data_IF_747867469271
#
_entry.id   IF_747867469271
#
_cell.length_a   1.000
_cell.length_b   1.000
_cell.length_c   1.000
_cell.angle_alpha   90.00
_cell.angle_beta   90.00
_cell.angle_gamma   90.00
#
_symmetry.space_group_name_H-M   'P 1'
#
loop_
_entity.id
_entity.type
_entity.pdbx_description
1 polymer ?
#
# COMPACT_ATOMS: atom_id res chain seq x y z
N UNK A 1 12.83 -19.56 21.36
CA UNK A 1 12.06 -19.87 19.99
C UNK A 1 10.92 -20.60 20.47
N UNK A 2 9.91 -20.45 21.07
CA UNK A 2 8.95 -21.89 21.44
C UNK A 2 8.56 -22.12 20.45
N UNK A 3 8.44 -23.98 20.29
CA UNK A 3 7.64 -24.29 19.44
C UNK A 3 6.10 -23.92 19.44
N UNK A 4 5.89 -23.56 18.35
CA UNK A 4 4.08 -23.45 18.43
C UNK A 4 3.68 -24.89 17.84
N UNK A 5 3.27 -25.88 18.95
CA UNK A 5 3.06 -27.02 18.37
C UNK A 5 1.09 -26.58 18.94
N UNK A 6 0.00 -26.87 18.09
CA UNK A 6 -1.06 -26.67 18.39
C UNK A 6 -1.15 -28.44 18.88
N UNK A 7 -2.55 -28.61 19.64
CA UNK A 7 -2.23 -29.64 20.47
C UNK A 7 -2.63 -31.30 19.40
N UNK A 8 -2.90 -30.87 18.37
CA UNK A 8 -3.28 -31.98 16.93
C UNK A 8 -1.74 -32.72 16.53
N UNK A 9 -0.71 -31.46 16.46
CA UNK A 9 0.38 -32.14 15.70
C UNK A 9 0.05 -31.46 14.64
N UNK A 10 -0.48 -30.30 14.30
CA UNK A 10 -0.57 -29.71 13.20
C UNK A 10 0.61 -28.50 13.20
N UNK A 11 1.04 -27.90 12.23
CA UNK A 11 1.86 -26.52 12.60
C UNK A 11 0.86 -25.22 12.40
N UNK A 12 0.78 -24.44 13.87
CA UNK A 12 0.72 -23.44 13.82
C UNK A 12 1.22 -22.43 12.75
N UNK A 13 0.33 -22.29 11.98
CA UNK A 13 0.28 -20.61 11.21
C UNK A 13 0.89 -19.47 11.02
N UNK A 14 1.31 -19.41 12.63
CA UNK A 14 2.42 -18.33 12.41
C UNK A 14 3.66 -19.10 13.17
N UNK A 15 3.97 -20.36 12.97
CA UNK A 15 5.39 -20.87 12.91
C UNK A 15 6.23 -20.47 11.97
N UNK A 16 7.23 -20.07 12.15
CA UNK A 16 8.59 -19.52 11.83
C UNK A 16 9.89 -20.41 11.14
N UNK A 17 9.11 -21.46 11.44
CA UNK A 17 10.57 -22.65 11.10
C UNK A 17 10.91 -22.83 9.81
N UNK A 18 9.90 -22.58 8.88
CA UNK A 18 10.49 -22.23 7.08
C UNK A 18 11.51 -21.01 7.25
N UNK A 19 11.61 -20.08 8.11
CA UNK A 19 12.30 -18.90 8.07
C UNK A 19 13.89 -19.45 8.80
N UNK A 20 14.08 -20.35 9.57
CA UNK A 20 15.23 -20.62 10.31
C UNK A 20 16.66 -20.70 9.44
N UNK A 21 16.46 -20.80 8.11
CA UNK A 21 17.45 -20.28 7.26
C UNK A 21 18.28 -19.00 7.77
N UNK A 22 17.33 -17.73 7.87
CA UNK A 22 17.21 -16.37 8.01
C UNK A 22 18.75 -16.43 9.27
N UNK A 23 18.88 -17.79 10.60
CA UNK A 23 19.70 -17.76 11.33
C UNK A 23 21.26 -17.27 11.18
N UNK A 24 21.77 -17.95 9.64
CA UNK A 24 22.89 -18.05 8.89
C UNK A 24 22.91 -16.99 7.90
N UNK A 25 21.81 -15.80 8.23
CA UNK A 25 22.27 -14.85 7.28
C UNK A 25 23.23 -14.02 7.58
N UNK A 26 24.13 -13.82 6.12
CA UNK A 26 25.07 -12.83 6.39
C UNK A 26 25.09 -11.57 6.16
N UNK A 27 23.66 -11.48 5.87
CA UNK A 27 23.52 -9.77 6.07
C UNK A 27 22.78 -9.21 7.14
N UNK A 28 23.09 -8.06 7.98
CA UNK A 28 22.43 -7.73 8.91
C UNK A 28 20.87 -7.22 8.94
N UNK A 29 20.07 -8.04 9.04
CA UNK A 29 18.59 -7.81 8.47
C UNK A 29 17.41 -7.15 10.07
N UNK A 30 17.25 -5.88 9.67
CA UNK A 30 16.08 -5.57 10.98
C UNK A 30 15.14 -5.36 10.50
N UNK A 31 13.86 -5.09 11.99
CA UNK A 31 12.62 -5.30 11.76
C UNK A 31 12.39 -2.93 12.03
N UNK A 32 13.81 -2.65 12.09
CA UNK A 32 13.44 -0.92 12.80
C UNK A 32 13.22 0.26 11.65
N UNK A 33 13.42 -0.89 9.89
CA UNK A 33 13.01 -0.09 8.99
C UNK A 33 11.30 0.72 9.19
N UNK A 34 10.07 0.32 10.01
CA UNK A 34 9.42 0.93 10.20
C UNK A 34 9.17 2.03 10.97
N UNK A 35 10.29 1.86 11.82
CA UNK A 35 10.25 2.66 12.96
C UNK A 35 10.92 3.77 12.51
N UNK A 36 12.15 3.83 11.71
CA UNK A 36 12.94 4.46 11.41
C UNK A 36 12.40 5.99 10.23
N UNK A 37 11.95 4.88 9.22
CA UNK A 37 11.47 5.43 8.26
C UNK A 37 10.25 6.53 8.27
N UNK A 38 9.17 5.71 9.44
CA UNK A 38 8.01 6.10 9.36
C UNK A 38 7.72 6.83 10.60
N UNK A 39 7.72 6.34 12.08
CA UNK A 39 7.33 6.52 12.82
C UNK A 39 8.20 7.70 13.84
N UNK A 40 9.78 7.77 13.79
CA UNK A 40 10.67 8.55 14.38
C UNK A 40 10.42 9.93 13.88
N UNK A 41 10.75 9.71 12.05
CA UNK A 41 9.85 11.26 11.62
C UNK A 41 9.18 11.57 12.05
N UNK A 42 7.59 11.45 12.19
CA UNK A 42 6.21 11.88 12.51
C UNK A 42 6.40 12.14 14.10
N UNK A 43 6.98 11.31 15.19
CA UNK A 43 6.95 11.55 16.29
C UNK A 43 8.31 13.12 16.42
N UNK A 44 8.96 13.28 16.11
CA UNK A 44 9.72 14.66 15.74
C UNK A 44 9.48 15.52 15.45
N UNK A 45 8.79 15.57 14.17
CA UNK A 45 7.68 16.58 13.87
C UNK A 45 6.85 16.77 15.03
N UNK A 46 6.42 15.77 15.79
CA UNK A 46 4.98 16.49 16.45
C UNK A 46 5.28 17.09 17.80
N UNK A 47 6.94 16.49 18.59
CA UNK A 47 7.52 17.11 19.28
C UNK A 47 8.00 18.16 19.39
N UNK A 48 8.44 18.37 18.14
CA UNK A 48 8.60 19.72 17.91
C UNK A 48 7.77 20.94 17.37
N UNK A 49 6.77 20.96 16.88
CA UNK A 49 5.47 21.48 16.88
C UNK A 49 4.63 21.63 17.68
N UNK A 50 4.16 20.78 18.51
CA UNK A 50 3.37 20.19 19.59
C UNK A 50 2.12 20.17 18.61
N UNK A 51 1.80 19.67 17.30
CA UNK A 51 0.81 19.33 16.34
C UNK A 51 1.02 17.55 16.80
N UNK A 52 -0.71 17.26 16.65
CA UNK A 52 -0.74 15.81 17.00
C UNK A 52 -1.30 15.12 15.81
N UNK A 53 -0.90 13.77 15.60
CA UNK A 53 -1.24 13.07 14.56
C UNK A 53 -2.67 13.23 14.07
N UNK A 54 -2.85 13.47 12.40
CA UNK A 54 -4.25 12.56 12.33
C UNK A 54 -3.91 11.66 11.13
N UNK A 55 -4.58 10.80 11.07
CA UNK A 55 -3.97 9.42 9.88
C UNK A 55 -5.08 8.48 9.43
N UNK A 56 -5.37 8.27 8.38
CA UNK A 56 -6.23 7.95 7.51
C UNK A 56 -6.28 6.23 7.78
N UNK A 57 -5.68 5.93 8.63
CA UNK A 57 -5.96 4.35 9.24
C UNK A 57 -7.60 3.68 9.35
N UNK A 58 -7.45 3.11 8.62
CA UNK A 58 -9.28 2.17 8.61
C UNK A 58 -8.90 0.79 9.60
N UNK A 59 -9.53 0.74 10.43
CA UNK A 59 -9.89 -0.39 11.50
C UNK A 59 -9.61 -2.06 10.53
N UNK A 60 -10.10 -2.12 9.18
CA UNK A 60 -10.16 -3.29 8.41
C UNK A 60 -8.84 -3.59 7.94
N UNK A 61 -8.04 -2.74 7.77
CA UNK A 61 -7.08 -3.12 7.23
C UNK A 61 -5.97 -4.53 8.08
N UNK A 62 -6.04 -4.32 9.50
CA UNK A 62 -5.44 -5.46 10.34
C UNK A 62 -6.28 -5.41 11.56
N UNK A 63 -5.90 -7.09 12.01
CA UNK A 63 -6.36 -7.02 13.48
C UNK A 63 -5.95 -6.50 14.59
N UNK A 64 -4.70 -5.52 14.65
CA UNK A 64 -4.38 -4.62 15.64
C UNK A 64 -4.87 -3.26 15.61
N UNK A 65 -5.04 -3.13 14.18
CA UNK A 65 -6.19 -1.65 14.46
C UNK A 65 -7.42 -1.77 14.70
N UNK A 66 -8.42 -2.73 14.16
CA UNK A 66 -9.46 -3.04 14.59
C UNK A 66 -9.00 -2.76 15.87
N UNK A 67 -8.32 -4.09 17.00
CA UNK A 67 -8.33 -3.82 18.35
C UNK A 67 -7.69 -2.43 18.95
N UNK A 68 -7.19 -1.65 18.21
CA UNK A 68 -7.26 -0.47 18.79
C UNK A 68 -8.32 0.43 18.62
N UNK A 69 -9.05 0.57 17.56
CA UNK A 69 -10.68 0.98 17.36
C UNK A 69 -11.45 0.82 18.26
N UNK A 70 -11.82 -0.37 18.40
CA UNK A 70 -12.55 -1.36 19.21
C UNK A 70 -12.24 -0.24 21.09
N UNK A 71 -11.10 -0.60 21.25
CA UNK A 71 -10.17 -0.06 23.09
C UNK A 71 -10.79 1.62 22.69
N UNK A 72 -10.39 2.15 21.84
CA UNK A 72 -9.76 4.08 21.90
C UNK A 72 -10.82 4.91 21.09
N UNK A 73 -11.54 3.98 19.95
CA UNK A 73 -12.26 4.54 18.63
C UNK A 73 -11.80 5.45 18.09
N UNK A 74 -12.72 6.62 17.52
CA UNK A 74 -11.84 6.91 16.36
C UNK A 74 -10.03 8.19 16.48
N UNK A 75 -10.71 8.42 17.79
CA UNK A 75 -9.90 9.40 18.47
C UNK A 75 -9.37 9.06 20.07
N UNK A 76 -7.57 8.87 19.74
CA UNK A 76 -7.46 8.42 20.83
C UNK A 76 -6.59 9.78 21.66
N UNK A 77 -7.54 10.88 22.07
CA UNK A 77 -6.92 11.74 23.01
C UNK A 77 -6.16 11.97 24.33
N UNK A 78 -6.82 10.77 25.15
CA UNK A 78 -6.30 10.35 26.39
C UNK A 78 -4.84 9.42 26.18
N UNK A 79 -4.54 9.29 24.92
CA UNK A 79 -3.17 8.30 25.20
C UNK A 79 -2.41 9.14 25.75
N UNK A 80 -0.78 8.35 25.65
CA UNK A 80 0.47 9.35 25.75
C UNK A 80 0.94 9.45 24.76
N UNK A 81 0.72 9.19 23.61
CA UNK A 81 0.74 9.40 22.04
C UNK A 81 -0.53 9.97 21.51
N UNK A 82 -0.94 10.98 21.62
CA UNK A 82 -2.74 10.99 20.91
C UNK A 82 -2.97 11.26 19.83
N UNK A 83 -3.84 10.76 18.90
CA UNK A 83 -3.91 10.72 17.68
C UNK A 83 -5.77 10.38 17.33
N UNK A 84 -5.72 10.98 15.99
CA UNK A 84 -6.78 11.34 15.67
C UNK A 84 -6.69 9.91 14.05
N UNK A 85 -8.18 8.88 13.75
CA UNK A 85 -7.84 8.26 12.64
C UNK A 85 -9.35 8.36 12.43
N UNK A 86 -9.83 9.62 11.77
CA UNK A 86 -11.30 9.54 11.48
C UNK A 86 -11.79 8.53 10.29
N UNK A 87 -10.76 8.00 9.79
CA UNK A 87 -11.03 6.86 8.64
C UNK A 87 -11.39 5.70 9.42
N UNK A 88 -11.55 5.38 10.40
CA UNK A 88 -11.40 4.35 11.37
C UNK A 88 -12.70 3.55 11.05
N UNK A 89 -13.76 4.02 10.91
CA UNK A 89 -14.75 3.19 10.10
C UNK A 89 -15.21 2.95 8.68
N UNK A 90 -13.94 3.52 7.55
CA UNK A 90 -14.22 3.02 6.36
C UNK A 90 -13.33 1.54 6.03
N UNK A 91 -14.30 1.25 4.69
CA UNK A 91 -14.01 0.07 4.32
C UNK A 91 -13.15 0.59 3.21
N UNK A 92 -12.64 -0.80 2.24
CA UNK A 92 -11.32 -0.38 0.86
C UNK A 92 -12.85 0.10 -0.13
N UNK A 93 -14.01 -0.89 -0.14
CA UNK A 93 -14.83 -0.42 -0.87
C UNK A 93 -15.43 0.83 -0.55
N UNK A 94 -15.83 1.99 1.03
CA UNK A 94 -16.20 2.81 1.16
C UNK A 94 -15.01 3.99 0.17
N UNK A 95 -14.02 4.15 0.57
CA UNK A 95 -12.98 4.18 -0.21
C UNK A 95 -12.68 4.40 -1.55
N UNK A 96 -12.82 3.01 -2.37
CA UNK A 96 -12.78 2.93 -3.76
C UNK A 96 -14.17 3.51 -4.33
N UNK A 97 -14.79 3.52 -4.05
CA UNK A 97 -16.63 4.25 -4.48
C UNK A 97 -16.59 5.98 -4.04
N UNK A 98 -16.41 6.33 -3.43
CA UNK A 98 -15.50 7.69 -2.46
C UNK A 98 -14.75 8.22 -4.31
N UNK A 99 -13.42 7.27 -4.52
CA UNK A 99 -12.77 7.90 -5.52
C UNK A 99 -13.41 7.85 -6.87
N UNK A 100 -14.54 6.50 -7.10
CA UNK A 100 -15.16 6.63 -8.63
C UNK A 100 -16.05 8.00 -8.01
N UNK A 101 -16.98 8.06 -7.32
CA UNK A 101 -18.21 9.01 -7.43
C UNK A 101 -17.05 10.67 -7.95
N UNK A 102 -16.02 11.13 -7.39
CA UNK A 102 -16.13 12.11 -6.85
C UNK A 102 -14.24 12.28 -7.26
N UNK A 103 -13.74 11.27 -8.03
CA UNK A 103 -11.86 11.46 -8.11
C UNK A 103 -11.88 12.01 -9.32
N UNK A 104 -12.84 11.97 -10.28
CA UNK A 104 -12.78 13.37 -11.26
C UNK A 104 -12.33 15.10 -10.57
N UNK A 105 -13.80 15.06 -9.56
CA UNK A 105 -13.53 16.55 -9.22
C UNK A 105 -12.44 17.25 -8.36
N UNK A 106 -11.55 15.88 -7.65
CA UNK A 106 -10.90 16.13 -7.34
C UNK A 106 -9.89 16.57 -8.05
N UNK A 107 -9.53 15.38 -9.11
CA UNK A 107 -8.35 16.25 -10.09
C UNK A 107 -8.90 16.95 -10.68
N UNK A 108 -9.64 17.77 -11.23
CA UNK A 108 -10.22 19.11 -11.35
C UNK A 108 -9.88 19.74 -10.53
N UNK A 109 -10.40 20.11 -9.47
CA UNK A 109 -9.76 21.03 -8.56
C UNK A 109 -8.43 21.32 -8.16
N UNK A 110 -7.35 20.08 -8.20
CA UNK A 110 -5.92 20.41 -8.02
C UNK A 110 -5.47 20.87 -9.51
N UNK A 111 -5.86 20.83 -10.19
CA UNK A 111 -5.79 21.25 -11.14
C UNK A 111 -5.82 22.74 -11.90
N UNK A 112 -6.98 22.98 -11.31
CA UNK A 112 -7.45 24.44 -11.27
C UNK A 112 -6.44 25.44 -10.03
N UNK A 113 -6.05 24.58 -9.09
CA UNK A 113 -5.51 25.21 -7.59
C UNK A 113 -3.72 24.90 -8.17
N UNK A 114 -3.35 24.72 -9.07
CA UNK A 114 -2.02 24.13 -9.90
C UNK A 114 -1.52 25.33 -10.30
N UNK A 115 -0.30 25.88 -10.46
CA UNK A 115 -0.13 26.85 -11.43
C UNK A 115 0.60 26.06 -12.89
N UNK A 116 0.02 24.79 -12.85
CA UNK A 116 0.34 23.89 -13.80
C UNK A 116 0.10 24.02 -14.99
N UNK A 117 -1.58 24.38 -14.69
CA UNK A 117 -2.46 24.17 -16.01
C UNK A 117 -2.86 25.97 -15.97
N UNK A 118 -4.03 25.80 -17.19
CA UNK A 118 -4.38 27.45 -17.57
C UNK A 118 -5.69 27.16 -18.04
N UNK A 119 -6.45 26.94 -17.30
CA UNK A 119 -8.16 27.09 -17.73
C UNK A 119 -8.88 27.54 -18.74
N UNK A 120 -9.31 27.01 -19.88
CA UNK A 120 -10.01 27.83 -20.43
C UNK A 120 -10.95 26.90 -21.23
N UNK A 121 -12.01 27.67 -20.17
CA UNK A 121 -13.97 26.88 -20.68
C UNK A 121 -13.66 25.29 -20.04
N UNK A 122 -14.20 24.31 -20.96
CA UNK A 122 -13.86 22.87 -20.45
C UNK A 122 -12.61 22.51 -21.11
N UNK A 123 -11.33 23.07 -21.17
CA UNK A 123 -10.21 22.81 -21.32
C UNK A 123 -9.20 23.50 -20.69
N UNK A 124 -8.10 22.82 -20.22
CA UNK A 124 -6.90 22.99 -20.19
C UNK A 124 -5.70 22.76 -20.78
N UNK A 125 -4.80 24.26 -20.35
CA UNK A 125 -3.88 24.04 -21.18
C UNK A 125 -2.55 23.87 -20.83
N UNK A 126 -1.76 23.12 -20.42
CA UNK A 126 -0.10 22.63 -20.16
C UNK A 126 0.96 24.16 -20.32
N UNK A 127 1.03 24.86 -19.02
CA UNK A 127 1.90 25.49 -19.07
C UNK A 127 3.45 25.27 -19.40
N UNK A 128 3.49 24.07 -19.16
CA UNK A 128 5.15 23.98 -19.34
C UNK A 128 4.95 22.80 -21.02
N UNK A 129 4.20 22.32 -21.29
CA UNK A 129 3.88 21.77 -22.94
C UNK A 129 3.38 22.50 -23.85
N UNK A 130 2.07 23.48 -23.42
CA UNK A 130 1.31 24.67 -24.08
C UNK A 130 0.03 23.36 -24.94
N UNK A 131 0.26 22.19 -24.59
CA UNK A 131 -0.19 20.87 -24.80
C UNK A 131 -2.39 21.07 -24.19
N UNK A 132 -3.21 21.38 -25.00
CA UNK A 132 -4.35 21.39 -24.42
C UNK A 132 -5.03 19.42 -24.20
N UNK A 133 -5.66 20.01 -23.09
CA UNK A 133 -6.22 18.53 -22.44
C UNK A 133 -7.87 18.85 -22.02
N UNK A 134 -8.80 18.16 -22.79
CA UNK A 134 -10.12 18.27 -22.54
C UNK A 134 -10.31 17.74 -20.91
N UNK A 135 -11.18 17.90 -19.96
CA UNK A 135 -11.14 18.19 -18.80
C UNK A 135 -11.35 16.81 -18.25
N UNK A 136 -11.62 15.49 -18.90
CA UNK A 136 -11.27 14.34 -18.62
C UNK A 136 -10.19 13.63 -18.68
N UNK A 137 -9.01 14.39 -19.16
CA UNK A 137 -7.80 13.90 -19.77
C UNK A 137 -6.76 14.43 -18.33
N UNK A 138 -7.30 15.26 -17.78
CA UNK A 138 -6.43 16.03 -17.09
C UNK A 138 -5.77 14.74 -16.32
N UNK A 139 -5.99 13.91 -15.89
CA UNK A 139 -5.45 13.01 -15.27
C UNK A 139 -6.22 12.12 -14.24
N UNK A 140 -5.55 10.64 -13.59
CA UNK A 140 -6.92 10.02 -12.69
C UNK A 140 -6.98 10.18 -11.82
N UNK A 141 -8.01 9.91 -10.98
CA UNK A 141 -8.16 10.26 -9.62
C UNK A 141 -7.58 9.03 -8.78
N UNK A 142 -6.30 7.89 -9.36
CA UNK A 142 -5.40 7.13 -8.97
C UNK A 142 -4.51 7.59 -9.86
N UNK A 143 -3.33 7.28 -8.90
CA UNK A 143 -1.94 7.10 -9.88
C UNK A 143 -1.97 5.77 -10.60
N UNK A 144 -1.09 5.90 -11.48
CA UNK A 144 -0.52 4.66 -12.47
C UNK A 144 0.03 3.25 -11.90
N UNK A 145 0.13 3.50 -10.87
CA UNK A 145 0.17 2.32 -10.05
C UNK A 145 -1.12 1.40 -9.51
N UNK A 146 -2.01 2.02 -8.99
CA UNK A 146 -3.51 1.60 -8.41
C UNK A 146 -4.62 1.60 -10.10
N UNK A 147 -3.98 2.05 -10.85
CA UNK A 147 -4.61 2.47 -11.91
C UNK A 147 -5.89 2.82 -12.67
N UNK A 148 -7.11 2.62 -12.47
CA UNK A 148 -8.51 2.68 -12.25
C UNK A 148 -9.24 2.21 -11.22
N UNK A 149 -10.50 2.43 -10.75
CA UNK A 149 -11.55 1.90 -10.39
C UNK A 149 -12.63 1.36 -11.01
N UNK A 150 -12.24 0.08 -11.18
CA UNK A 150 -13.47 -0.68 -11.62
C UNK A 150 -14.41 -1.74 -11.03
N UNK A 151 -15.73 -2.46 -11.42
CA UNK A 151 -16.71 -3.40 -10.94
C UNK A 151 -15.79 -4.45 -11.53
N UNK A 152 -16.00 -5.90 -10.60
CA UNK A 152 -15.62 -6.89 -10.96
C UNK A 152 -16.21 -7.14 -12.19
N UNK A 153 -17.29 -6.66 -12.43
CA UNK A 153 -18.03 -6.98 -13.64
C UNK A 153 -17.86 -6.21 -15.01
N UNK A 154 -16.99 -5.27 -14.73
CA UNK A 154 -15.97 -4.78 -16.18
C UNK A 154 -14.88 -5.52 -16.37
N UNK A 155 -14.04 -6.16 -15.35
CA UNK A 155 -12.98 -6.91 -16.05
C UNK A 155 -13.16 -8.27 -15.90
N UNK A 156 -14.20 -9.01 -15.55
CA UNK A 156 -13.97 -10.40 -15.92
C UNK A 156 -15.64 -11.16 -16.35
N UNK A 157 -16.57 -9.88 -16.89
CA UNK A 157 -18.12 -10.11 -16.72
C UNK A 157 -19.25 -10.93 -16.43
N UNK A 158 -18.44 -11.92 -15.40
CA UNK A 158 -19.56 -12.47 -14.64
C UNK A 158 -19.06 -12.65 -12.74
N UNK A 159 -19.76 -12.08 -11.89
CA UNK A 159 -19.65 -12.40 -10.69
C UNK A 159 -19.69 -13.57 -10.51
N UNK A 160 -18.50 -14.50 -9.59
CA UNK A 160 -18.83 -15.83 -8.69
C UNK A 160 -19.12 -15.57 -7.58
N UNK A 161 -19.88 -16.75 -6.72
CA UNK A 161 -20.44 -17.62 -6.33
C UNK A 161 -19.54 -16.78 -4.62
N UNK A 162 -18.48 -17.20 -4.52
CA UNK A 162 -17.44 -16.72 -3.97
C UNK A 162 -17.35 -15.23 -3.53
N UNK A 163 -17.83 -14.27 -5.03
CA UNK A 163 -17.81 -13.35 -4.11
C UNK A 163 -19.20 -12.73 -3.32
N UNK A 164 -20.11 -13.30 -3.69
CA UNK A 164 -21.20 -12.54 -3.03
C UNK A 164 -21.15 -13.35 -1.49
N UNK A 165 -19.79 -14.57 -1.03
CA UNK A 165 -20.29 -15.00 0.49
C UNK A 165 -19.37 -13.78 1.37
N UNK A 166 -17.96 -13.68 0.50
CA UNK A 166 -17.52 -12.42 1.06
C UNK A 166 -18.10 -10.65 1.34
N UNK A 167 -19.47 -10.63 0.85
CA UNK A 167 -19.88 -9.51 1.07
C UNK A 167 -20.80 -9.66 2.27
N UNK A 168 -20.48 -8.40 2.70
CA UNK A 168 -21.48 -8.16 4.32
C UNK A 168 -22.91 -8.01 3.76
N UNK A 169 -23.59 -8.28 4.94
CA UNK A 169 -25.13 -8.23 5.03
C UNK A 169 -25.82 -6.98 3.97
N UNK A 170 -24.70 -5.93 4.59
CA UNK A 170 -25.29 -4.44 4.31
C UNK A 170 -24.74 -4.04 2.10
N UNK A 171 -24.01 -4.99 1.77
CA UNK A 171 -23.28 -4.60 0.83
C UNK A 171 -23.85 -5.55 -0.34
N UNK A 172 -24.99 -6.51 -0.05
CA UNK A 172 -25.83 -7.09 -1.02
C UNK A 172 -26.45 -5.95 -2.46
N UNK A 173 -26.07 -6.12 -3.64
CA UNK A 173 -27.04 -5.67 -4.29
C UNK A 173 -25.95 -4.38 -4.58
N UNK A 174 -24.52 -3.86 -4.22
CA UNK A 174 -23.47 -3.27 -4.60
C UNK A 174 -22.28 -4.06 -5.09
N UNK A 175 -21.85 -3.36 -7.00
CA UNK A 175 -20.78 -3.98 -7.17
C UNK A 175 -19.57 -3.82 -6.12
N UNK A 176 -18.94 -4.72 -6.18
CA UNK A 176 -17.53 -5.31 -5.57
C UNK A 176 -16.78 -4.25 -6.48
N UNK A 177 -15.96 -3.11 -6.12
CA UNK A 177 -14.86 -2.07 -6.74
C UNK A 177 -13.61 -2.82 -6.05
N UNK A 178 -12.29 -2.49 -7.15
CA UNK A 178 -11.35 -2.99 -7.12
C UNK A 178 -10.33 -1.60 -8.17
N UNK A 179 -9.23 -1.57 -7.91
CA UNK A 179 -7.87 -0.96 -8.37
C UNK A 179 -7.62 -1.89 -9.63
N UNK A 180 -7.32 -1.57 -11.14
CA UNK A 180 -7.38 -2.39 -12.44
C UNK A 180 -5.46 -2.61 -12.10
N UNK A 181 -5.02 -1.99 -11.33
CA UNK A 181 -3.45 -2.50 -10.84
C UNK A 181 -3.10 -3.33 -9.51
N UNK A 182 -2.30 -2.39 -9.30
CA UNK A 182 -1.35 -2.69 -7.39
C UNK A 182 -2.95 -2.84 -6.56
N UNK A 183 -3.83 -3.91 -5.78
CA UNK A 183 -4.37 -3.42 -4.63
C UNK A 183 -3.75 -2.79 -3.80
N UNK A 184 -2.58 -3.33 -3.07
CA UNK A 184 -1.61 -2.60 -2.14
C UNK A 184 -0.36 -1.80 -2.26
N UNK A 185 0.07 -0.65 -1.83
CA UNK A 185 1.23 -0.14 -1.99
C UNK A 185 1.89 -0.54 -1.19
N UNK A 186 3.39 -0.94 -0.55
CA UNK A 186 3.94 -0.71 0.57
C UNK A 186 5.29 0.42 0.61
N UNK A 187 6.08 0.15 1.30
CA UNK A 187 7.32 1.44 1.09
C UNK A 187 8.14 0.77 -0.36
N UNK A 188 8.43 2.10 -0.57
CA UNK A 188 8.73 1.91 -2.68
C UNK A 188 10.03 0.69 -2.17
N UNK A 189 11.09 0.65 -0.98
CA UNK A 189 11.79 -0.41 -0.97
C UNK A 189 11.27 -0.71 0.47
N UNK A 190 10.62 -1.58 0.22
CA UNK A 190 10.06 -2.81 1.39
C UNK A 190 10.35 -3.94 0.87
N UNK A 191 10.94 -4.94 1.63
CA UNK A 191 11.05 -6.44 0.70
C UNK A 191 10.39 -7.37 1.85
N UNK A 192 9.52 -6.62 2.83
CA UNK A 192 8.62 -7.29 3.64
C UNK A 192 7.24 -8.34 2.97
N UNK A 193 6.96 -9.43 3.23
CA UNK A 193 6.05 -9.96 2.17
C UNK A 193 6.68 -10.14 0.85
N UNK A 194 7.53 -9.78 0.24
CA UNK A 194 7.72 -10.16 -0.61
C UNK A 194 7.74 -11.58 -1.73
N UNK A 195 7.91 -12.47 -0.76
CA UNK A 195 8.36 -13.85 -1.30
C UNK A 195 6.61 -14.16 -1.30
N UNK A 196 5.19 -13.52 -0.44
CA UNK A 196 4.05 -14.17 -0.75
C UNK A 196 2.83 -13.79 -2.27
N UNK A 197 3.99 -12.64 -2.73
CA UNK A 197 3.62 -12.19 -3.66
C UNK A 197 3.58 -13.09 -5.45
N UNK A 198 2.12 -12.93 -5.72
CA UNK A 198 1.88 -13.31 -7.46
C UNK A 198 2.69 -12.45 -8.26
N UNK A 199 3.09 -13.66 -9.60
CA UNK A 199 4.16 -12.67 -10.46
C UNK A 199 2.34 -11.83 -11.43
N UNK A 200 2.92 -10.24 -11.86
CA UNK A 200 4.52 -9.98 -11.77
C UNK A 200 4.23 -9.29 -10.11
N UNK A 201 5.28 -9.44 -9.52
CA UNK A 201 5.57 -9.10 -7.77
C UNK A 201 6.06 -7.29 -7.71
N UNK A 202 6.13 -7.00 -6.63
CA UNK A 202 6.51 -5.52 -6.41
C UNK A 202 7.84 -4.88 -7.08
N UNK A 203 8.71 -5.76 -7.25
CA UNK A 203 9.90 -5.79 -7.72
C UNK A 203 9.99 -5.52 -9.36
N UNK A 204 9.33 -6.45 -10.39
CA UNK A 204 9.25 -6.73 -11.21
C UNK A 204 7.96 -5.36 -11.77
N UNK A 205 7.52 -5.47 -10.93
CA UNK A 205 6.20 -3.61 -11.37
C UNK A 205 7.52 -2.61 -11.05
N UNK A 206 8.03 -2.59 -10.42
CA UNK A 206 9.13 -1.37 -9.91
C UNK A 206 9.77 -1.43 -10.95
N UNK A 207 10.85 -2.44 -11.57
CA UNK A 207 10.73 -2.30 -12.69
C UNK A 207 11.03 -1.43 -14.03
N UNK A 208 9.62 -1.63 -13.90
CA UNK A 208 8.52 -0.69 -15.47
C UNK A 208 7.97 0.45 -15.23
N UNK A 209 7.68 0.64 -13.63
CA UNK A 209 7.00 1.98 -13.19
C UNK A 209 8.31 2.75 -12.57
N UNK A 210 9.02 2.84 -12.33
CA UNK A 210 9.98 3.07 -11.13
C UNK A 210 11.37 2.71 -11.68
N UNK A 211 11.80 2.81 -13.06
CA UNK A 211 13.38 2.10 -13.33
C UNK A 211 14.55 2.69 -12.62
N UNK A 212 14.55 3.94 -12.08
CA UNK A 212 15.96 4.52 -11.47
C UNK A 212 15.80 4.12 -10.09
N UNK A 213 14.76 4.20 -9.51
CA UNK A 213 14.63 3.57 -8.34
C UNK A 213 14.92 2.06 -7.91
N UNK A 214 14.21 1.25 -9.07
CA UNK A 214 14.87 -0.17 -8.85
C UNK A 214 16.37 -0.63 -9.17
N UNK A 215 17.09 0.27 -9.93
CA UNK A 215 18.64 0.38 -10.26
C UNK A 215 19.23 0.70 -9.06
N UNK A 216 18.32 1.54 -8.37
CA UNK A 216 19.19 2.24 -6.87
C UNK A 216 19.09 0.94 -5.82
N UNK A 217 17.70 0.25 -6.02
CA UNK A 217 17.61 -0.49 -4.95
C UNK A 217 18.42 -2.22 -4.86
N UNK A 218 18.57 -2.27 -6.45
CA UNK A 218 19.23 -3.68 -7.12
C UNK A 218 20.84 -3.41 -7.39
N UNK A 219 21.31 -2.44 -7.24
CA UNK A 219 22.90 -2.38 -7.40
C UNK A 219 23.42 -2.69 -5.94
N UNK A 220 24.78 -3.09 -5.98
CA UNK A 220 25.19 -3.86 -5.26
C UNK A 220 26.14 -2.50 -4.26
N UNK A 221 25.74 -2.68 -2.65
CA UNK A 221 26.63 -1.96 -2.16
C UNK A 221 27.59 -1.39 -2.22
N UNK A 222 28.55 -1.85 -2.54
CA UNK A 222 30.14 -1.20 -2.96
C UNK A 222 29.64 -0.34 -4.23
N UNK A 223 28.45 -0.46 -4.39
CA UNK A 223 28.63 0.73 -5.59
C UNK A 223 27.54 1.79 -5.35
N UNK A 224 27.17 1.71 -4.36
CA UNK A 224 26.51 2.65 -4.09
C UNK A 224 24.67 3.00 -3.94
N UNK A 225 24.32 1.17 -4.10
CA UNK A 225 23.43 0.97 -4.29
C UNK A 225 22.85 0.47 -2.87
N UNK A 226 21.48 -0.33 -2.42
CA UNK A 226 20.90 -1.26 -1.72
C UNK A 226 21.16 -2.51 -1.49
N UNK A 227 21.97 -3.29 -2.29
CA UNK A 227 22.34 -4.55 -2.69
C UNK A 227 21.17 -5.61 -2.16
N UNK A 228 20.09 -5.01 -2.72
CA UNK A 228 19.01 -6.12 -2.43
C UNK A 228 18.57 -7.27 -3.44
N UNK A 229 19.51 -7.10 -4.62
CA UNK A 229 19.10 -8.14 -5.37
C UNK A 229 20.54 -9.49 -4.72
N UNK A 230 21.28 -9.17 -3.94
CA UNK A 230 22.41 -9.91 -3.39
C UNK A 230 21.38 -10.44 -2.27
N UNK A 231 20.52 -9.87 -1.46
CA UNK A 231 20.20 -10.85 -0.63
C UNK A 231 19.05 -11.54 -0.84
N UNK A 232 18.21 -10.76 -2.15
CA UNK A 232 17.30 -12.00 -2.75
C UNK A 232 17.39 -13.66 -3.06
N UNK A 233 19.13 -13.25 -3.78
CA UNK A 233 19.36 -13.66 -4.50
C UNK A 233 19.75 -14.99 -3.41
N UNK A 234 20.55 -14.77 -2.52
CA UNK A 234 20.69 -15.75 -0.96
C UNK A 234 19.28 -16.21 -0.14
N UNK A 235 18.47 -14.97 -0.48
CA UNK A 235 16.68 -15.63 -0.18
C UNK A 235 16.34 -17.06 -0.68
N UNK A 236 16.52 -16.33 -2.22
CA UNK A 236 16.28 -17.32 -3.11
C UNK A 236 16.91 -19.19 -3.11
N UNK A 237 17.86 -18.95 -2.86
CA UNK A 237 19.03 -20.27 -2.33
C UNK A 237 18.58 -20.93 -1.28
N UNK A 238 18.62 -20.17 -0.26
CA UNK A 238 18.91 -21.04 1.31
C UNK A 238 17.27 -20.72 1.75
N UNK A 239 16.26 -20.05 1.72
CA UNK A 239 14.83 -20.35 1.73
C UNK A 239 14.16 -21.58 1.02
N UNK A 240 14.64 -21.61 -0.31
CA UNK A 240 13.84 -22.50 -1.21
C UNK A 240 12.47 -21.69 -1.72
N UNK A 241 12.82 -20.41 -2.07
CA UNK A 241 12.03 -19.62 -2.39
C UNK A 241 11.69 -19.20 -3.72
N UNK A 242 11.06 -18.18 -4.09
CA UNK A 242 11.15 -17.62 -5.71
C UNK A 242 10.58 -16.04 -5.62
N UNK A 243 11.53 -15.14 -4.65
CA UNK A 243 11.31 -13.89 -5.46
C UNK A 243 11.79 -13.34 -6.54
N UNK A 244 10.78 -12.91 -7.38
CA UNK A 244 11.18 -12.34 -8.58
C UNK A 244 11.55 -10.65 -8.40
N UNK A 245 12.59 -10.98 -9.35
CA UNK A 245 12.72 -9.25 -9.24
C UNK A 245 13.27 -8.58 -11.15
#
# INVERSE_FOLDING_TARGET
>A
MTKGNIPNGERSKYSCERYKFFIDCPYEISSECCKVMKKAPAHSYAKSTGRKPMTAQMATESRLRTQQWLKNGCNGFDMKSPISNPMSFWTEQDVLTYIRLYGNDMVHRRAEQSDEYMKYGNRYVSRETGETMESAEIGRPICSVYGEVVTEDEEHGQMTLADVTNLGIFDLGRPLLKTTGCERTGCMFCGYGCHLEKSPGRFERMKITHPKQYEYIMKPWDDGGLGFKEIIDWINEHGNLNIRY
#
